data_IF_174365684465
#
_entry.id   IF_174365684465
#
_cell.length_a   1.000
_cell.length_b   1.000
_cell.length_c   1.000
_cell.angle_alpha   90.00
_cell.angle_beta   90.00
_cell.angle_gamma   90.00
#
_symmetry.space_group_name_H-M   'P 1'
#
loop_
_entity.id
_entity.type
_entity.pdbx_description
1 polymer ?
#
# COMPACT_ATOMS: atom_id res chain seq x y z
N UNK A 1 29.96 -36.21 -47.51
CA UNK A 1 30.80 -35.53 -47.57
C UNK A 1 30.44 -34.33 -46.56
N UNK A 2 30.19 -34.19 -45.19
CA UNK A 2 31.71 -34.27 -43.97
C UNK A 2 32.22 -32.56 -44.52
N UNK A 3 32.03 -31.36 -43.69
CA UNK A 3 32.43 -31.60 -42.10
C UNK A 3 31.70 -30.23 -41.66
N UNK A 4 31.34 -30.44 -40.13
CA UNK A 4 31.99 -30.04 -39.08
C UNK A 4 32.22 -28.62 -38.69
N UNK A 5 31.24 -28.14 -37.49
CA UNK A 5 31.56 -26.84 -36.48
C UNK A 5 32.77 -26.95 -35.79
N UNK A 6 33.24 -25.91 -35.61
CA UNK A 6 32.90 -25.09 -34.01
C UNK A 6 32.53 -23.66 -33.76
N UNK A 7 31.88 -23.61 -32.42
CA UNK A 7 32.19 -22.69 -31.59
C UNK A 7 32.48 -21.49 -31.93
N UNK A 8 31.21 -20.17 -31.26
CA UNK A 8 32.21 -19.73 -29.92
C UNK A 8 30.74 -19.09 -28.93
N UNK A 9 30.89 -18.68 -27.49
CA UNK A 9 29.86 -17.77 -27.34
C UNK A 9 28.68 -18.12 -25.99
N UNK A 10 29.42 -18.39 -25.11
CA UNK A 10 28.40 -18.10 -23.73
C UNK A 10 27.17 -18.46 -23.84
N UNK A 11 26.87 -19.36 -23.33
CA UNK A 11 25.75 -19.19 -22.09
C UNK A 11 25.28 -17.28 -21.66
N UNK A 12 23.90 -17.07 -22.07
CA UNK A 12 23.34 -15.87 -21.69
C UNK A 12 23.38 -16.84 -19.98
N UNK A 13 23.20 -16.07 -19.13
CA UNK A 13 23.04 -15.96 -17.86
C UNK A 13 21.45 -15.32 -17.83
N UNK A 14 20.68 -16.10 -17.70
CA UNK A 14 19.28 -15.44 -16.97
C UNK A 14 19.30 -15.44 -15.21
N UNK A 15 20.14 -13.82 -15.43
CA UNK A 15 20.57 -13.22 -13.90
C UNK A 15 19.33 -12.59 -13.72
N UNK A 16 18.29 -12.77 -13.84
CA UNK A 16 17.84 -11.62 -12.26
C UNK A 16 17.82 -9.74 -12.63
N UNK A 17 16.60 -9.56 -13.59
CA UNK A 17 16.33 -8.57 -14.17
C UNK A 17 15.46 -7.95 -12.42
N UNK A 18 16.00 -7.90 -11.57
CA UNK A 18 15.81 -7.08 -10.29
C UNK A 18 15.02 -5.49 -11.29
N UNK A 19 13.88 -5.68 -11.29
CA UNK A 19 12.93 -4.64 -11.20
C UNK A 19 12.96 -3.78 -10.28
N UNK A 20 13.16 -2.35 -10.47
CA UNK A 20 13.34 -1.16 -9.56
C UNK A 20 12.09 -1.57 -8.30
N UNK A 21 13.07 -2.37 -7.02
CA UNK A 21 11.80 -2.26 -6.35
C UNK A 21 11.47 -1.20 -5.09
N UNK A 22 11.50 -0.05 -6.44
CA UNK A 22 11.27 1.36 -5.59
C UNK A 22 9.65 1.77 -6.26
N UNK A 23 8.64 0.52 -6.71
CA UNK A 23 7.51 0.84 -6.81
C UNK A 23 6.18 0.70 -6.10
N UNK A 24 7.14 -0.08 -4.83
CA UNK A 24 6.09 -1.01 -3.63
C UNK A 24 5.95 0.13 -2.42
N UNK A 25 7.03 1.38 -2.39
CA UNK A 25 6.60 2.30 -1.44
C UNK A 25 5.35 3.60 -1.99
N UNK A 26 5.88 3.72 -3.24
CA UNK A 26 4.38 4.99 -3.70
C UNK A 26 2.93 4.08 -3.14
N UNK A 27 2.75 2.66 -3.68
CA UNK A 27 1.54 1.99 -3.53
C UNK A 27 1.25 2.04 -1.94
N UNK A 28 2.30 1.63 -1.32
CA UNK A 28 1.86 1.71 0.39
C UNK A 28 1.65 3.02 1.01
N UNK A 29 2.13 4.18 0.26
CA UNK A 29 1.27 5.29 0.78
C UNK A 29 0.04 5.71 0.60
N UNK A 30 -0.02 5.38 -0.91
CA UNK A 30 -1.48 5.94 -1.70
C UNK A 30 -2.66 4.78 -1.00
N UNK A 31 -2.36 3.37 -0.50
CA UNK A 31 -2.87 2.91 0.40
C UNK A 31 -3.99 3.36 1.64
N UNK A 32 -2.95 3.90 2.34
CA UNK A 32 -2.82 4.21 4.27
C UNK A 32 -3.78 5.80 3.71
N UNK A 33 -3.41 6.36 2.71
CA UNK A 33 -3.89 7.95 2.46
C UNK A 33 -5.48 7.49 2.28
N UNK A 34 -6.08 6.74 1.25
CA UNK A 34 -7.09 5.83 0.77
C UNK A 34 -7.91 5.48 2.27
N UNK A 35 -7.31 4.64 3.17
CA UNK A 35 -7.81 4.45 4.70
C UNK A 35 -8.14 5.61 5.54
N UNK A 36 -7.04 5.99 5.29
CA UNK A 36 -7.85 7.34 6.05
C UNK A 36 -8.61 8.31 5.35
N UNK A 37 -9.11 8.78 4.35
CA UNK A 37 -10.30 9.08 3.56
C UNK A 37 -11.57 8.31 3.51
N UNK A 38 -11.37 6.90 3.79
CA UNK A 38 -12.67 6.56 3.92
C UNK A 38 -12.69 6.24 5.54
N UNK A 39 -12.30 6.49 6.33
CA UNK A 39 -12.30 6.72 7.73
C UNK A 39 -13.23 8.25 7.60
N UNK A 40 -12.54 9.27 7.80
CA UNK A 40 -13.04 10.52 7.12
C UNK A 40 -14.46 10.30 7.04
N UNK A 41 -14.38 9.40 5.74
CA UNK A 41 -16.20 9.72 5.02
C UNK A 41 -16.86 9.13 6.01
N UNK A 42 -17.11 7.68 6.56
CA UNK A 42 -17.26 7.11 7.44
C UNK A 42 -17.81 7.85 9.01
N UNK A 43 -17.35 8.92 8.95
CA UNK A 43 -16.94 9.89 10.52
C UNK A 43 -17.74 10.65 9.77
N UNK A 44 -17.94 11.19 8.62
CA UNK A 44 -18.57 12.90 8.32
C UNK A 44 -20.15 12.05 7.74
N UNK A 45 -20.12 10.99 7.29
CA UNK A 45 -21.37 10.56 6.63
C UNK A 45 -21.54 10.99 5.33
N UNK A 46 -20.37 11.13 4.71
CA UNK A 46 -20.15 11.24 3.09
C UNK A 46 -19.95 9.72 1.99
N UNK A 47 -20.80 9.28 2.82
CA UNK A 47 -20.79 7.98 1.90
C UNK A 47 -22.03 7.52 1.05
N UNK A 48 -22.32 6.81 0.40
CA UNK A 48 -23.48 6.88 -0.43
C UNK A 48 -24.87 6.65 0.46
N UNK A 49 -24.86 6.26 1.58
CA UNK A 49 -25.78 6.13 2.49
C UNK A 49 -26.53 7.43 3.32
N UNK A 50 -25.72 8.35 3.54
CA UNK A 50 -25.64 9.47 4.14
C UNK A 50 -25.26 9.39 5.39
N UNK A 51 -25.34 8.18 5.76
CA UNK A 51 -25.29 7.62 6.90
C UNK A 51 -23.88 7.41 8.09
N UNK A 52 -23.85 8.46 9.02
CA UNK A 52 -22.33 8.43 10.03
C UNK A 52 -22.40 6.87 10.39
N UNK A 53 -21.26 6.00 10.10
CA UNK A 53 -20.66 4.99 10.77
C UNK A 53 -19.45 5.01 11.56
N UNK A 54 -19.55 5.59 12.73
CA UNK A 54 -18.10 5.52 13.61
C UNK A 54 -17.21 4.78 13.99
N UNK A 55 -17.90 3.43 14.22
CA UNK A 55 -16.79 2.46 14.16
C UNK A 55 -16.37 2.16 13.11
N UNK A 56 -17.08 2.30 11.71
CA UNK A 56 -16.56 1.80 10.43
C UNK A 56 -15.11 2.86 10.57
N UNK A 57 -15.51 3.69 10.68
CA UNK A 57 -14.33 4.92 10.51
C UNK A 57 -13.40 4.83 11.62
N UNK A 58 -13.60 4.54 12.72
CA UNK A 58 -12.19 3.94 14.08
C UNK A 58 -11.65 2.99 13.65
N UNK A 59 -12.26 1.99 12.88
CA UNK A 59 -11.46 0.66 12.55
C UNK A 59 -10.75 1.02 11.24
N UNK A 60 -10.97 1.85 10.24
CA UNK A 60 -10.10 2.28 8.96
C UNK A 60 -9.05 3.20 9.80
N UNK A 61 -9.28 4.06 10.39
CA UNK A 61 -8.46 5.33 11.12
C UNK A 61 -7.14 4.24 11.83
N UNK A 62 -7.92 3.24 12.49
CA UNK A 62 -6.75 2.48 13.25
C UNK A 62 -5.97 1.69 12.55
N UNK A 63 -6.49 1.26 11.42
CA UNK A 63 -5.73 0.50 10.18
C UNK A 63 -4.76 1.21 9.08
N UNK A 64 -4.69 2.75 9.23
CA UNK A 64 -4.20 3.62 8.61
C UNK A 64 -2.95 3.88 9.75
N UNK A 65 -3.55 3.74 10.55
CA UNK A 65 -2.44 4.34 12.52
C UNK A 65 -1.73 3.25 12.36
N UNK A 66 -1.83 2.09 12.28
CA UNK A 66 -1.22 0.47 12.42
C UNK A 66 -0.08 0.96 11.01
N UNK A 67 -0.51 0.84 9.58
CA UNK A 67 0.26 1.63 8.62
C UNK A 67 1.68 2.45 9.00
N UNK A 68 1.70 3.09 9.95
CA UNK A 68 2.74 4.48 10.24
C UNK A 68 2.17 5.83 9.60
N UNK A 69 0.90 5.82 9.23
CA UNK A 69 0.36 7.12 9.16
C UNK A 69 -0.11 7.92 10.51
N UNK A 70 0.96 9.08 9.86
CA UNK A 70 1.12 10.33 10.60
C UNK A 70 0.07 11.33 11.39
N UNK A 71 -0.80 11.48 10.22
CA UNK A 71 -2.34 12.09 10.30
C UNK A 71 -3.21 10.86 11.69
N UNK A 72 -3.20 10.01 10.97
CA UNK A 72 -4.32 8.63 11.94
C UNK A 72 -4.04 8.47 12.82
N UNK A 73 -2.80 8.59 13.30
CA UNK A 73 -2.08 8.13 14.83
C UNK A 73 -2.27 9.69 15.50
N UNK A 74 -2.38 10.81 15.24
CA UNK A 74 -2.61 12.10 15.56
C UNK A 74 -4.28 12.23 15.94
N UNK A 75 -4.83 11.83 14.42
CA UNK A 75 -6.28 11.37 14.99
C UNK A 75 -6.58 10.66 15.91
N UNK A 76 -6.40 9.76 16.27
CA UNK A 76 -6.54 8.63 17.18
C UNK A 76 -6.04 8.69 18.69
N UNK A 77 -4.79 9.45 18.77
CA UNK A 77 -4.22 10.25 19.56
C UNK A 77 -5.27 11.47 20.36
N UNK A 78 -5.87 12.16 19.54
CA UNK A 78 -6.60 13.49 19.72
C UNK A 78 -8.32 12.66 20.33
N UNK A 79 -9.03 11.50 19.57
CA UNK A 79 -10.17 11.08 19.73
C UNK A 79 -9.51 10.42 20.96
N UNK A 80 -9.13 9.62 21.90
CA UNK A 80 -8.57 8.65 22.42
C UNK A 80 -8.92 7.46 22.37
N UNK A 81 -9.29 6.95 20.91
CA UNK A 81 -9.35 5.86 20.12
C UNK A 81 -7.08 4.81 20.63
N UNK A 82 -7.38 3.61 21.12
CA UNK A 82 -6.68 2.84 21.63
C UNK A 82 -5.96 2.39 20.19
N UNK A 83 -4.98 1.89 20.19
CA UNK A 83 -4.16 1.19 18.68
C UNK A 83 -3.31 0.43 19.43
#
# INVERSE_FOLDING_TARGET
MSANHPADGAEAPDDGSKKPRTKLAKTLNSIVVGMFNAATLYFSGGGSDGKKNPELGTKYMRLAAYSKHTQAIDYCKKNNIPL
#
